data_IF_934375198158
#
_entry.id   IF_934375198158
#
_cell.length_a   1.000
_cell.length_b   1.000
_cell.length_c   1.000
_cell.angle_alpha   90.00
_cell.angle_beta   90.00
_cell.angle_gamma   90.00
#
_symmetry.space_group_name_H-M   'P 1'
#
loop_
_entity.id
_entity.type
_entity.pdbx_description
1 polymer ?
#
# COMPACT_ATOMS: atom_id res chain seq x y z
N UNK A 1 -35.19 -23.59 -2.31
CA UNK A 1 -36.13 -22.64 -3.79
C UNK A 1 -35.39 -21.94 -4.30
N UNK A 2 -34.18 -21.52 -4.52
CA UNK A 2 -33.62 -20.61 -5.94
C UNK A 2 -32.98 -21.62 -6.95
N UNK A 3 -32.97 -22.49 -7.17
CA UNK A 3 -32.42 -23.92 -8.37
C UNK A 3 -33.78 -23.38 -9.59
N UNK A 4 -35.31 -23.20 -8.88
CA UNK A 4 -36.39 -23.58 -9.78
C UNK A 4 -36.33 -22.20 -10.81
N UNK A 5 -36.00 -21.17 -10.35
CA UNK A 5 -36.06 -19.94 -10.81
C UNK A 5 -35.40 -19.01 -11.60
N UNK A 6 -33.71 -19.92 -11.71
CA UNK A 6 -33.18 -19.80 -12.51
C UNK A 6 -32.72 -20.16 -13.67
N UNK A 7 -33.40 -21.95 -13.53
CA UNK A 7 -33.49 -22.75 -14.82
C UNK A 7 -33.67 -22.44 -15.71
N UNK A 8 -35.05 -21.31 -16.37
CA UNK A 8 -35.53 -20.81 -17.03
C UNK A 8 -34.52 -20.17 -18.19
N UNK A 9 -33.79 -18.91 -17.85
CA UNK A 9 -32.71 -18.24 -17.78
C UNK A 9 -31.54 -18.92 -18.07
N UNK A 10 -31.08 -19.82 -17.99
CA UNK A 10 -30.35 -20.38 -17.92
C UNK A 10 -30.04 -21.77 -19.30
N UNK A 11 -31.04 -22.15 -19.19
CA UNK A 11 -32.04 -22.75 -20.47
C UNK A 11 -31.99 -22.08 -21.80
N UNK A 12 -32.32 -20.99 -21.67
CA UNK A 12 -32.40 -20.47 -22.85
C UNK A 12 -31.33 -19.36 -22.96
N UNK A 13 -30.41 -19.00 -21.96
CA UNK A 13 -28.99 -18.89 -22.46
C UNK A 13 -28.28 -20.01 -23.34
N UNK A 14 -28.49 -20.88 -22.63
CA UNK A 14 -27.82 -22.27 -23.36
C UNK A 14 -28.26 -21.92 -24.82
N UNK A 15 -29.69 -22.38 -25.32
CA UNK A 15 -29.92 -22.75 -26.22
C UNK A 15 -29.93 -21.59 -27.28
N UNK A 16 -29.50 -20.50 -26.78
CA UNK A 16 -29.30 -19.60 -27.66
C UNK A 16 -28.00 -19.08 -28.31
N UNK A 17 -26.84 -20.09 -27.05
CA UNK A 17 -25.92 -19.91 -27.74
C UNK A 17 -25.20 -21.10 -28.77
N UNK A 18 -25.88 -22.09 -28.51
CA UNK A 18 -25.82 -23.31 -29.38
C UNK A 18 -26.56 -22.94 -30.95
N UNK A 19 -27.48 -21.97 -31.05
CA UNK A 19 -28.08 -21.70 -31.96
C UNK A 19 -27.11 -20.48 -32.50
N UNK A 20 -26.98 -19.76 -32.32
CA UNK A 20 -25.63 -18.67 -32.28
C UNK A 20 -25.00 -19.34 -33.22
N UNK A 21 -24.18 -20.04 -32.05
CA UNK A 21 -22.66 -21.14 -32.58
C UNK A 21 -23.09 -21.70 -34.37
N UNK A 22 -24.02 -22.12 -34.01
CA UNK A 22 -24.56 -22.90 -35.19
C UNK A 22 -24.46 -22.54 -36.48
N UNK A 23 -25.37 -21.30 -36.62
CA UNK A 23 -25.75 -20.62 -37.15
C UNK A 23 -23.99 -19.66 -37.89
N UNK A 24 -23.18 -19.42 -37.14
CA UNK A 24 -22.01 -18.98 -37.61
C UNK A 24 -21.11 -19.92 -37.91
N UNK A 25 -21.45 -20.73 -37.95
CA UNK A 25 -20.66 -22.02 -38.15
C UNK A 25 -21.03 -22.24 -39.35
N UNK A 26 -22.20 -22.27 -40.13
CA UNK A 26 -22.80 -22.61 -40.98
C UNK A 26 -22.70 -21.21 -42.15
N UNK A 27 -22.48 -20.36 -41.91
CA UNK A 27 -22.37 -18.95 -42.64
C UNK A 27 -21.04 -18.49 -42.73
N UNK A 28 -20.23 -18.83 -41.45
CA UNK A 28 -18.48 -18.17 -42.01
C UNK A 28 -17.88 -19.54 -41.94
N UNK A 29 -18.55 -20.62 -41.70
CA UNK A 29 -17.27 -21.72 -42.34
C UNK A 29 -17.73 -22.48 -43.81
N UNK A 30 -18.50 -21.36 -44.62
CA UNK A 30 -18.57 -21.31 -45.88
C UNK A 30 -17.76 -20.23 -46.49
N UNK A 31 -16.85 -19.17 -45.75
CA UNK A 31 -16.20 -18.16 -46.06
C UNK A 31 -14.97 -18.31 -45.51
N UNK A 32 -14.87 -19.27 -44.70
CA UNK A 32 -13.52 -19.47 -43.52
C UNK A 32 -13.19 -20.37 -43.54
N UNK A 33 -11.82 -20.82 -42.86
CA UNK A 33 -11.40 -22.35 -42.60
C UNK A 33 -12.85 -22.54 -41.21
N UNK A 34 -13.14 -23.71 -41.08
CA UNK A 34 -13.98 -23.78 -39.76
C UNK A 34 -13.70 -24.20 -38.55
N UNK A 35 -12.35 -24.45 -38.07
CA UNK A 35 -11.90 -24.37 -37.07
C UNK A 35 -11.96 -22.85 -36.47
N UNK A 36 -12.02 -21.28 -36.90
CA UNK A 36 -11.75 -19.98 -37.45
C UNK A 36 -13.35 -19.51 -36.86
N UNK A 37 -14.15 -20.17 -37.96
CA UNK A 37 -15.45 -19.87 -37.18
C UNK A 37 -16.39 -20.08 -35.86
N UNK A 38 -15.30 -21.64 -35.22
CA UNK A 38 -15.60 -22.06 -34.28
C UNK A 38 -14.95 -20.80 -33.28
N UNK A 39 -14.01 -20.41 -33.32
CA UNK A 39 -13.53 -19.35 -32.83
C UNK A 39 -14.09 -17.94 -32.82
N UNK A 40 -14.97 -17.41 -33.60
CA UNK A 40 -15.05 -16.48 -33.51
C UNK A 40 -16.81 -16.81 -32.87
N UNK A 41 -17.42 -17.69 -33.07
CA UNK A 41 -18.88 -18.22 -32.57
C UNK A 41 -18.45 -18.10 -30.73
N UNK A 42 -17.61 -19.11 -30.14
CA UNK A 42 -17.17 -19.30 -29.18
C UNK A 42 -17.17 -17.96 -28.38
N UNK A 43 -16.32 -17.12 -29.25
CA UNK A 43 -15.76 -15.73 -28.89
C UNK A 43 -16.92 -14.63 -28.70
N UNK A 44 -18.05 -14.45 -29.39
CA UNK A 44 -19.33 -13.77 -29.12
C UNK A 44 -19.60 -14.43 -27.89
N UNK A 45 -19.89 -16.06 -27.93
CA UNK A 45 -21.01 -16.39 -27.24
C UNK A 45 -20.18 -16.69 -25.60
N UNK A 46 -19.16 -16.38 -25.61
CA UNK A 46 -18.10 -16.62 -24.13
C UNK A 46 -17.85 -15.00 -24.05
N UNK A 47 -17.80 -13.97 -24.86
CA UNK A 47 -17.93 -12.60 -24.53
C UNK A 47 -19.04 -12.26 -23.61
N UNK A 48 -20.29 -13.09 -24.33
CA UNK A 48 -21.74 -12.38 -23.58
C UNK A 48 -21.62 -12.78 -22.47
N UNK A 49 -21.41 -13.90 -22.25
CA UNK A 49 -20.91 -15.26 -21.01
C UNK A 49 -20.20 -14.23 -19.84
N UNK A 50 -19.41 -13.88 -19.96
CA UNK A 50 -18.46 -12.52 -19.55
C UNK A 50 -19.17 -11.66 -19.08
N UNK A 51 -19.40 -11.11 -19.68
CA UNK A 51 -20.60 -9.41 -19.22
C UNK A 51 -21.59 -10.36 -18.35
N UNK A 52 -22.49 -11.47 -18.53
CA UNK A 52 -23.51 -11.78 -17.46
C UNK A 52 -23.25 -11.80 -16.25
N UNK A 53 -21.47 -12.74 -16.19
CA UNK A 53 -21.08 -13.10 -15.02
C UNK A 53 -20.81 -12.16 -14.33
N UNK A 54 -20.20 -11.04 -14.57
CA UNK A 54 -19.68 -9.97 -14.47
C UNK A 54 -21.26 -8.85 -13.55
N UNK A 55 -21.65 -8.64 -14.54
CA UNK A 55 -23.12 -8.29 -13.94
C UNK A 55 -23.61 -9.02 -12.83
N UNK A 56 -23.95 -10.30 -13.04
CA UNK A 56 -24.39 -10.71 -12.03
C UNK A 56 -23.52 -11.04 -10.27
N UNK A 57 -22.37 -10.54 -10.33
CA UNK A 57 -21.48 -10.52 -9.79
C UNK A 57 -21.46 -9.29 -8.83
N UNK A 58 -21.32 -7.89 -10.23
CA UNK A 58 -21.95 -6.67 -9.39
C UNK A 58 -23.07 -6.61 -8.42
N UNK A 59 -24.51 -7.44 -9.45
CA UNK A 59 -25.66 -7.15 -8.86
C UNK A 59 -25.73 -7.51 -7.24
N UNK A 60 -24.51 -9.04 -6.64
CA UNK A 60 -24.69 -8.87 -5.76
C UNK A 60 -23.74 -8.49 -4.52
N UNK A 61 -22.90 -7.71 -5.45
CA UNK A 61 -22.14 -6.63 -4.62
C UNK A 61 -23.53 -4.98 -4.25
N UNK A 62 -24.47 -5.43 -4.94
CA UNK A 62 -25.29 -3.93 -5.13
C UNK A 62 -24.66 -2.98 -5.58
N UNK A 63 -23.87 -3.22 -6.52
CA UNK A 63 -23.52 -2.34 -7.70
C UNK A 63 -23.71 -2.52 -9.02
N UNK A 64 -23.51 -1.74 -9.94
CA UNK A 64 -24.05 -1.62 -11.44
C UNK A 64 -23.19 -0.98 -12.35
N UNK A 65 -22.14 -1.74 -13.04
CA UNK A 65 -21.71 -0.62 -14.06
C UNK A 65 -22.71 -0.74 -15.78
N UNK A 66 -22.87 0.65 -16.21
CA UNK A 66 -23.62 1.06 -17.03
C UNK A 66 -22.76 0.51 -18.37
N UNK A 67 -21.65 0.34 -18.30
CA UNK A 67 -20.62 -0.03 -19.71
C UNK A 67 -21.00 -1.39 -19.65
N UNK A 68 -20.61 -2.03 -18.75
CA UNK A 68 -20.83 -3.88 -18.83
C UNK A 68 -21.89 -3.86 -19.33
N UNK A 69 -23.42 -3.45 -18.51
CA UNK A 69 -24.48 -3.61 -19.12
C UNK A 69 -24.56 -3.41 -20.79
N UNK A 70 -24.25 -2.41 -21.62
CA UNK A 70 -24.73 -1.30 -22.86
C UNK A 70 -23.50 -2.86 -23.36
N UNK A 71 -22.39 -3.35 -22.71
CA UNK A 71 -21.59 -4.36 -23.74
C UNK A 71 -22.60 -5.38 -23.58
N UNK A 72 -23.24 -6.20 -22.57
CA UNK A 72 -23.75 -7.35 -22.19
C UNK A 72 -25.13 -7.00 -23.54
N UNK A 73 -25.84 -6.12 -23.73
CA UNK A 73 -26.95 -6.04 -24.68
C UNK A 73 -26.17 -5.75 -25.79
N UNK A 74 -25.37 -5.03 -26.24
CA UNK A 74 -24.78 -5.05 -27.30
C UNK A 74 -24.31 -6.28 -28.16
N UNK A 75 -23.75 -7.28 -27.62
CA UNK A 75 -23.33 -8.25 -27.51
C UNK A 75 -25.18 -9.60 -28.24
N UNK A 76 -25.93 -9.24 -27.33
CA UNK A 76 -27.25 -10.33 -27.22
C UNK A 76 -27.96 -9.76 -28.62
N UNK A 77 -27.53 -8.16 -29.15
CA UNK A 77 -28.29 -7.48 -29.97
C UNK A 77 -27.47 -7.94 -31.45
N UNK A 78 -26.11 -8.22 -31.42
CA UNK A 78 -25.35 -9.15 -32.52
C UNK A 78 -25.52 -9.96 -32.27
N UNK A 79 -25.66 -10.70 -31.75
CA UNK A 79 -26.58 -12.68 -31.93
C UNK A 79 -27.61 -12.66 -32.54
N UNK A 80 -28.53 -11.58 -32.24
CA UNK A 80 -30.07 -11.79 -32.73
C UNK A 80 -30.01 -11.15 -34.47
N UNK A 81 -28.70 -10.10 -34.63
CA UNK A 81 -29.08 -9.46 -36.21
C UNK A 81 -28.01 -10.73 -36.72
N UNK A 82 -27.37 -11.40 -36.28
CA UNK A 82 -26.49 -12.69 -37.39
C UNK A 82 -27.64 -13.86 -37.53
N UNK A 83 -28.56 -13.80 -36.65
CA UNK A 83 -29.79 -14.82 -36.39
C UNK A 83 -30.98 -14.13 -37.59
N UNK A 84 -31.08 -13.08 -37.58
CA UNK A 84 -32.25 -12.19 -38.41
C UNK A 84 -31.21 -12.29 -40.49
N UNK A 85 -29.97 -12.07 -40.24
CA UNK A 85 -29.47 -11.94 -41.40
C UNK A 85 -29.40 -13.60 -41.84
N UNK A 86 -29.26 -13.73 -40.87
CA UNK A 86 -29.31 -16.06 -41.64
C UNK A 86 -30.82 -15.96 -42.13
N UNK A 87 -32.14 -15.52 -41.38
CA UNK A 87 -33.45 -16.27 -41.76
C UNK A 87 -33.29 -15.28 -42.87
N UNK A 88 -33.22 -14.26 -43.06
CA UNK A 88 -33.12 -13.22 -44.75
C UNK A 88 -32.90 -14.13 -46.00
N UNK A 89 -31.37 -15.24 -45.39
CA UNK A 89 -30.47 -15.43 -46.58
C UNK A 89 -31.31 -16.97 -46.64
N UNK A 90 -31.34 -17.55 -45.85
CA UNK A 90 -31.98 -18.93 -45.76
C UNK A 90 -33.61 -19.11 -46.57
N UNK A 91 -32.84 -20.11 -47.76
CA UNK A 91 -33.80 -20.09 -48.87
C UNK A 91 -35.07 -20.71 -48.32
N UNK A 92 -35.19 -21.86 -47.00
CA UNK A 92 -36.28 -22.08 -46.35
C UNK A 92 -36.31 -21.67 -44.99
N UNK A 93 -37.58 -21.46 -44.33
CA UNK A 93 -37.97 -21.05 -43.17
C UNK A 93 -37.79 -20.09 -42.22
N UNK A 94 -37.96 -19.09 -42.87
CA UNK A 94 -37.44 -17.71 -42.90
C UNK A 94 -38.62 -17.07 -41.76
N UNK A 95 -39.78 -17.88 -41.67
CA UNK A 95 -40.68 -16.97 -40.75
C UNK A 95 -39.98 -17.82 -39.13
N UNK A 96 -39.74 -19.43 -39.18
CA UNK A 96 -38.69 -19.80 -38.29
C UNK A 96 -38.27 -19.48 -37.61
N UNK A 97 -36.73 -18.82 -38.45
CA UNK A 97 -35.48 -18.60 -38.18
C UNK A 97 -35.68 -16.89 -37.68
N UNK A 98 -36.97 -16.17 -37.79
CA UNK A 98 -36.90 -14.71 -37.67
C UNK A 98 -37.82 -15.16 -35.90
N UNK A 99 -38.44 -16.34 -35.88
CA UNK A 99 -38.97 -16.60 -34.28
C UNK A 99 -37.81 -16.74 -33.53
N UNK A 100 -36.71 -17.49 -33.92
CA UNK A 100 -35.84 -17.92 -32.88
C UNK A 100 -34.74 -17.00 -32.81
N UNK A 101 -34.49 -16.24 -33.60
CA UNK A 101 -33.75 -14.91 -33.85
C UNK A 101 -33.29 -14.08 -32.69
N UNK A 102 -35.01 -13.84 -31.62
CA UNK A 102 -35.08 -12.69 -31.15
C UNK A 102 -34.74 -13.49 -29.44
N UNK A 103 -34.25 -15.17 -29.44
CA UNK A 103 -33.70 -15.45 -28.28
C UNK A 103 -32.94 -15.24 -27.50
N UNK A 104 -31.78 -14.43 -28.14
CA UNK A 104 -30.61 -13.79 -27.22
C UNK A 104 -30.86 -12.76 -26.36
N UNK A 105 -31.89 -11.74 -27.01
CA UNK A 105 -32.51 -10.74 -26.30
C UNK A 105 -33.60 -10.93 -25.25
N UNK A 106 -34.13 -12.06 -25.44
CA UNK A 106 -35.57 -12.42 -24.32
C UNK A 106 -34.58 -13.21 -23.74
N UNK A 107 -33.49 -14.45 -23.67
CA UNK A 107 -32.60 -14.90 -22.46
C UNK A 107 -32.21 -13.46 -22.26
N UNK A 108 -31.48 -12.53 -22.49
CA UNK A 108 -31.01 -11.25 -21.40
C UNK A 108 -32.06 -10.51 -20.65
N UNK A 109 -33.53 -10.36 -21.52
CA UNK A 109 -34.38 -10.03 -20.58
C UNK A 109 -34.76 -10.69 -19.29
N UNK A 110 -35.01 -12.02 -19.66
CA UNK A 110 -35.29 -13.23 -18.66
C UNK A 110 -34.81 -13.08 -17.53
N UNK A 111 -32.94 -13.30 -17.86
CA UNK A 111 -32.09 -12.17 -16.35
C UNK A 111 -32.66 -11.17 -15.55
N UNK A 112 -32.61 -10.21 -16.46
CA UNK A 112 -33.34 -8.77 -15.67
C UNK A 112 -34.15 -9.52 -14.57
N UNK A 113 -35.35 -9.79 -15.23
CA UNK A 113 -36.76 -10.10 -14.62
C UNK A 113 -36.44 -10.85 -13.53
N UNK A 114 -35.52 -12.08 -13.56
CA UNK A 114 -35.13 -12.96 -12.20
C UNK A 114 -34.29 -11.82 -11.23
N UNK A 115 -34.02 -11.15 -11.75
CA UNK A 115 -32.99 -10.01 -10.90
C UNK A 115 -34.00 -9.04 -10.16
N UNK A 116 -34.75 -9.01 -10.40
CA UNK A 116 -35.54 -8.30 -10.26
C UNK A 116 -37.12 -8.76 -9.47
N UNK A 117 -37.12 -9.95 -9.42
CA UNK A 117 -38.00 -11.29 -8.83
C UNK A 117 -37.08 -11.72 -7.55
N UNK A 118 -35.69 -11.71 -7.41
CA UNK A 118 -35.08 -12.17 -6.17
C UNK A 118 -34.98 -10.87 -5.25
N UNK A 119 -35.36 -9.46 -5.70
CA UNK A 119 -35.59 -8.17 -5.04
C UNK A 119 -36.68 -8.04 -4.28
N UNK A 120 -37.86 -8.17 -5.44
CA UNK A 120 -39.35 -8.19 -4.60
C UNK A 120 -39.36 -9.28 -3.48
N UNK A 121 -38.77 -10.71 -3.54
CA UNK A 121 -39.12 -11.59 -3.09
C UNK A 121 -38.39 -11.54 -1.68
N UNK A 122 -37.39 -10.47 -1.30
CA UNK A 122 -36.87 -9.61 -0.03
C UNK A 122 -38.12 -8.78 0.50
N UNK A 123 -38.12 -8.48 1.90
CA UNK A 123 -38.96 -7.79 2.45
C UNK A 123 -38.18 -6.34 2.36
N UNK A 124 -38.85 -5.22 2.55
CA UNK A 124 -38.58 -3.81 2.70
C UNK A 124 -37.57 -3.76 3.52
N UNK A 125 -38.05 -4.52 4.64
CA UNK A 125 -37.12 -4.48 5.73
C UNK A 125 -35.42 -5.06 5.85
N UNK A 126 -35.78 -6.46 5.02
CA UNK A 126 -34.05 -7.26 4.61
C UNK A 126 -33.82 -6.38 4.09
N UNK A 127 -33.94 -5.78 2.59
CA UNK A 127 -33.71 -4.43 1.49
C UNK A 127 -33.33 -3.60 2.09
N UNK A 128 -32.92 -3.53 3.36
CA UNK A 128 -32.84 -1.90 4.26
C UNK A 128 -31.74 -2.19 4.76
N UNK A 129 -31.95 -3.66 5.37
CA UNK A 129 -30.96 -4.20 6.16
C UNK A 129 -29.49 -4.45 5.17
N UNK A 130 -29.65 -5.01 4.38
CA UNK A 130 -28.43 -5.37 3.31
C UNK A 130 -27.77 -4.19 3.07
N UNK A 131 -28.71 -2.78 2.82
CA UNK A 131 -28.03 -1.72 2.53
C UNK A 131 -27.30 -1.05 3.50
N UNK A 132 -27.61 -1.28 4.63
CA UNK A 132 -27.10 -0.92 5.90
C UNK A 132 -25.47 -1.83 5.98
N UNK A 133 -25.71 -2.82 5.49
CA UNK A 133 -24.66 -3.71 5.82
C UNK A 133 -23.74 -3.62 5.01
N UNK A 134 -23.95 -3.22 3.36
CA UNK A 134 -22.72 -2.64 2.97
C UNK A 134 -22.75 -1.31 2.95
N UNK A 135 -23.16 -0.39 3.50
CA UNK A 135 -22.16 1.16 3.54
C UNK A 135 -21.61 0.78 4.67
N UNK A 136 -22.14 0.11 5.83
CA UNK A 136 -20.79 0.03 7.24
C UNK A 136 -19.95 -0.74 6.47
N UNK A 137 -20.11 -1.94 5.74
CA UNK A 137 -18.60 -2.75 5.21
C UNK A 137 -18.07 -1.61 4.11
N UNK A 138 -18.29 -0.46 3.55
CA UNK A 138 -17.62 0.25 2.45
C UNK A 138 -17.08 1.98 3.58
N UNK A 139 -17.54 1.85 4.84
CA UNK A 139 -17.42 3.13 5.78
C UNK A 139 -16.19 1.97 6.49
N UNK A 140 -16.27 1.06 6.78
CA UNK A 140 -14.99 0.51 7.45
C UNK A 140 -14.13 0.25 6.56
N UNK A 141 -14.25 -0.09 5.21
CA UNK A 141 -12.89 -0.06 4.16
C UNK A 141 -12.58 1.56 3.76
N UNK A 142 -13.10 1.99 3.70
CA UNK A 142 -12.58 3.39 3.68
C UNK A 142 -11.95 3.85 4.35
N UNK A 143 -12.25 4.08 5.82
CA UNK A 143 -11.21 4.02 7.05
C UNK A 143 -10.22 3.06 7.38
N UNK A 144 -10.19 2.22 7.10
CA UNK A 144 -9.06 1.18 6.75
C UNK A 144 -8.05 1.47 6.07
N UNK A 145 -8.57 2.28 4.70
CA UNK A 145 -7.59 2.71 3.40
C UNK A 145 -7.06 4.67 4.42
N UNK A 146 -7.98 4.87 5.05
CA UNK A 146 -7.36 6.09 5.32
C UNK A 146 -6.63 6.01 6.63
N UNK A 147 -6.31 4.72 7.32
CA UNK A 147 -5.70 4.69 8.50
C UNK A 147 -4.11 3.95 7.92
N UNK A 148 -3.74 3.05 6.91
CA UNK A 148 -3.53 2.69 6.31
C UNK A 148 -2.00 3.57 5.35
N UNK A 149 -2.88 5.01 5.25
CA UNK A 149 -2.82 5.83 4.30
C UNK A 149 -1.70 6.86 5.14
N UNK A 150 -2.23 6.77 6.46
CA UNK A 150 -1.85 7.92 7.45
C UNK A 150 -0.43 7.03 8.35
N UNK A 151 0.02 5.36 8.15
CA UNK A 151 0.51 4.60 8.73
C UNK A 151 2.00 4.68 7.89
N UNK A 152 1.65 4.71 6.47
CA UNK A 152 2.76 4.85 5.31
C UNK A 152 3.00 6.14 4.95
N UNK A 153 2.42 7.38 5.27
CA UNK A 153 2.76 8.27 5.33
C UNK A 153 3.65 8.92 6.66
N UNK A 154 3.40 8.23 7.99
CA UNK A 154 4.21 8.60 8.71
C UNK A 154 5.63 7.44 8.83
N UNK A 155 5.69 6.63 8.20
CA UNK A 155 6.73 6.02 7.92
C UNK A 155 7.44 6.44 6.56
N UNK A 156 7.18 6.78 5.87
CA UNK A 156 8.16 7.25 4.70
C UNK A 156 8.49 8.85 5.11
N UNK A 157 7.84 9.69 6.44
CA UNK A 157 8.53 10.67 6.84
C UNK A 157 9.84 9.92 7.67
N UNK A 158 9.83 8.88 8.65
CA UNK A 158 10.47 8.39 9.39
C UNK A 158 11.94 8.29 7.94
N UNK A 159 11.42 7.33 7.56
CA UNK A 159 12.49 6.77 6.70
C UNK A 159 13.52 8.19 6.16
N UNK A 160 12.71 9.09 5.80
CA UNK A 160 13.27 10.45 5.46
C UNK A 160 14.09 10.51 6.22
N UNK A 161 13.54 11.63 7.12
CA UNK A 161 14.74 11.74 8.43
C UNK A 161 15.63 10.56 8.78
N UNK A 162 15.73 9.43 8.77
CA UNK A 162 16.53 8.22 9.02
C UNK A 162 17.53 9.14 8.08
N UNK A 163 17.34 8.69 6.86
CA UNK A 163 18.26 8.80 5.27
C UNK A 163 19.38 10.18 5.36
N UNK A 164 18.21 11.09 5.93
CA UNK A 164 19.02 12.43 5.90
C UNK A 164 19.82 12.47 7.05
N UNK A 165 19.97 11.93 8.53
CA UNK A 165 20.62 12.02 9.49
C UNK A 165 21.87 11.10 9.03
N UNK A 166 21.61 9.94 8.61
CA UNK A 166 22.81 9.57 7.89
C UNK A 166 23.67 10.20 6.72
N UNK A 167 23.13 10.74 5.98
CA UNK A 167 23.37 11.47 5.38
C UNK A 167 24.24 12.37 5.32
N UNK A 168 23.96 13.15 6.76
CA UNK A 168 24.72 14.39 7.58
C UNK A 168 26.05 13.50 8.20
N UNK A 169 26.25 12.48 9.14
CA UNK A 169 26.62 11.69 9.52
C UNK A 169 28.28 11.14 8.14
N UNK A 170 27.49 10.26 7.50
CA UNK A 170 28.58 10.32 6.36
C UNK A 170 29.08 11.15 5.69
N UNK A 171 28.51 12.76 5.60
CA UNK A 171 29.19 13.90 5.26
C UNK A 171 30.21 14.28 6.45
N UNK A 172 30.00 14.60 7.97
CA UNK A 172 31.04 14.58 8.78
C UNK A 172 32.14 13.61 9.01
N UNK A 173 32.11 12.20 8.80
CA UNK A 173 32.75 11.61 8.77
C UNK A 173 33.41 11.90 7.67
N UNK A 174 33.48 12.03 6.17
CA UNK A 174 34.29 12.38 4.82
C UNK A 174 34.95 13.31 5.42
N UNK A 175 34.28 14.04 5.91
CA UNK A 175 35.41 15.99 6.04
C UNK A 175 36.47 15.66 7.19
N UNK A 176 35.62 14.70 8.49
CA UNK A 176 37.44 14.13 9.30
C UNK A 176 37.88 13.59 8.90
N UNK A 177 37.87 12.23 7.91
CA UNK A 177 38.56 11.89 7.01
C UNK A 177 39.78 13.04 6.08
N UNK A 178 39.38 13.75 5.33
CA UNK A 178 39.89 14.77 4.69
C UNK A 178 40.90 15.49 5.51
N UNK A 179 40.45 15.73 6.50
CA UNK A 179 41.49 17.07 7.73
C UNK A 179 42.29 15.60 8.02
N UNK A 180 42.32 14.50 8.64
CA UNK A 180 43.10 13.57 9.26
C UNK A 180 43.70 13.26 8.07
N UNK A 181 43.90 12.98 6.78
CA UNK A 181 44.53 12.81 5.79
C UNK A 181 45.41 14.29 5.55
N UNK A 182 45.00 15.48 5.48
CA UNK A 182 45.70 16.49 5.52
C UNK A 182 46.95 16.75 6.51
N UNK A 183 46.61 16.94 7.71
CA UNK A 183 47.11 16.37 9.11
C UNK A 183 48.56 15.26 8.82
N UNK A 184 47.97 14.16 8.34
CA UNK A 184 48.87 13.32 8.23
C UNK A 184 50.27 14.01 6.93
N UNK A 185 49.47 14.24 5.73
CA UNK A 185 50.20 15.02 4.88
C UNK A 185 50.77 16.06 5.41
N UNK A 186 50.61 17.03 5.69
CA UNK A 186 51.70 17.97 6.71
C UNK A 186 52.84 17.14 7.76
N UNK A 187 52.16 16.35 8.42
CA UNK A 187 52.86 15.90 9.40
C UNK A 187 54.66 14.89 8.48
N UNK A 188 53.80 14.24 7.01
CA UNK A 188 55.19 13.64 6.10
C UNK A 188 55.83 15.03 5.73
N UNK A 189 55.17 15.56 5.33
CA UNK A 189 55.96 17.18 4.24
C UNK A 189 57.09 17.58 5.69
N UNK A 190 56.31 17.36 6.66
CA UNK A 190 57.57 18.32 7.36
C UNK A 190 58.42 17.16 7.72
N UNK A 191 58.40 15.93 8.17
CA UNK A 191 59.49 14.74 8.37
C UNK A 191 60.40 14.74 6.88
N UNK A 192 59.78 14.96 6.02
CA UNK A 192 60.95 14.86 4.62
C UNK A 192 61.19 16.58 3.87
N UNK A 193 60.99 17.39 4.98
CA UNK A 193 61.62 18.60 4.72
C UNK A 193 63.13 19.05 5.34
N UNK A 194 63.72 19.32 4.26
CA UNK A 194 65.33 19.71 4.73
C UNK A 194 66.07 20.41 6.08
N UNK A 195 64.78 21.15 6.36
CA UNK A 195 65.54 21.57 7.86
C UNK A 195 64.94 21.02 9.09
N UNK A 196 64.68 19.94 9.02
CA UNK A 196 64.22 18.68 9.61
C UNK A 196 65.15 17.47 9.64
N UNK A 197 65.62 17.34 8.47
CA UNK A 197 66.37 16.49 7.99
C UNK A 197 67.80 17.01 8.48
N UNK A 198 68.37 18.30 8.34
CA UNK A 198 69.08 19.12 9.13
C UNK A 198 69.12 18.65 10.62
N UNK A 199 68.35 19.42 11.41
CA UNK A 199 67.97 19.33 13.27
C UNK A 199 67.78 18.06 13.19
N UNK A 200 67.76 16.63 12.89
CA UNK A 200 67.99 15.38 13.03
C UNK A 200 69.30 14.94 12.74
N UNK A 201 70.40 15.20 11.44
CA UNK A 201 71.57 14.91 11.37
C UNK A 201 72.09 15.50 12.36
N UNK A 202 71.92 17.25 13.01
CA UNK A 202 72.17 17.93 13.90
C UNK A 202 72.66 17.09 15.47
N UNK A 203 72.04 16.19 15.62
CA UNK A 203 71.32 15.37 16.56
C UNK A 203 72.02 14.03 16.42
N UNK A 204 72.33 13.53 15.41
CA UNK A 204 73.19 12.32 15.49
C UNK A 204 74.31 12.13 14.96
N UNK A 205 75.30 13.18 14.74
CA UNK A 205 76.81 13.20 14.22
C UNK A 205 77.33 13.87 15.66
N UNK A 206 78.20 13.26 16.60
CA UNK A 206 78.52 13.27 17.58
C UNK A 206 79.31 14.88 17.98
N UNK A 207 78.17 15.43 18.58
CA UNK A 207 78.87 17.21 18.46
C UNK A 207 79.61 16.97 20.08
N UNK A 208 79.94 15.89 20.91
CA UNK A 208 80.91 15.61 21.83
C UNK A 208 81.35 13.93 22.06
N UNK A 209 82.62 13.72 22.17
CA UNK A 209 83.43 11.96 22.13
C UNK A 209 82.39 11.36 23.39
N UNK A 210 81.93 10.67 23.34
CA UNK A 210 81.00 10.02 24.56
C UNK A 210 79.87 10.04 25.00
N UNK A 211 79.34 10.63 24.71
CA UNK A 211 77.49 10.67 24.88
C UNK A 211 76.74 10.25 23.85
N UNK A 212 76.20 9.33 23.86
CA UNK A 212 75.29 8.80 22.95
C UNK A 212 73.51 9.36 23.17
N UNK A 213 73.03 10.23 21.87
CA UNK A 213 71.70 10.92 22.59
C UNK A 213 70.47 9.51 22.22
N UNK A 214 69.66 9.52 23.63
CA UNK A 214 69.33 8.41 23.73
C UNK A 214 67.21 9.58 23.32
N UNK A 215 66.58 9.36 22.48
CA UNK A 215 65.37 9.38 22.18
C UNK A 215 64.81 8.57 22.16
N UNK A 216 63.81 8.38 23.66
CA UNK A 216 62.79 7.30 23.98
C UNK A 216 61.60 8.52 23.27
N UNK A 217 60.77 7.42 22.38
CA UNK A 217 59.57 7.33 21.61
C UNK A 217 58.38 7.38 22.69
N UNK A 218 57.69 8.51 22.77
CA UNK A 218 56.32 8.64 23.23
C UNK A 218 54.85 6.87 22.86
N UNK A 219 55.02 6.38 23.66
CA UNK A 219 54.38 5.21 23.30
C UNK A 219 52.40 5.06 23.50
N UNK A 220 52.07 5.42 22.28
CA UNK A 220 50.71 5.56 22.39
C UNK A 220 50.34 4.25 23.10
N UNK A 221 49.85 4.71 24.76
CA UNK A 221 48.88 3.20 24.79
C UNK A 221 47.37 3.22 24.62
N UNK A 222 47.21 2.16 25.13
CA UNK A 222 45.67 1.68 24.98
C UNK A 222 44.63 2.92 25.10
N UNK A 223 43.74 3.36 23.79
CA UNK A 223 42.88 4.06 24.02
C UNK A 223 41.60 3.76 24.55
N UNK A 224 41.24 4.62 25.63
CA UNK A 224 40.60 4.60 26.61
C UNK A 224 39.20 4.78 25.75
N UNK A 225 37.78 4.07 25.63
CA UNK A 225 36.79 4.38 25.23
C UNK A 225 36.40 5.76 26.53
N UNK A 226 36.27 6.90 26.20
CA UNK A 226 35.24 7.94 26.95
C UNK A 226 34.10 7.46 27.11
N UNK A 227 34.00 7.32 28.82
CA UNK A 227 32.44 6.73 29.47
C UNK A 227 31.34 7.64 28.50
N UNK A 228 30.50 7.22 27.84
CA UNK A 228 29.37 7.46 27.41
C UNK A 228 29.06 7.75 29.14
N UNK A 229 28.48 9.21 28.96
CA UNK A 229 27.84 9.96 30.82
C UNK A 229 26.60 8.52 31.08
N UNK A 230 26.87 7.74 31.99
CA UNK A 230 26.10 7.00 32.15
C UNK A 230 24.98 7.41 32.65
N UNK A 231 23.67 7.13 32.52
CA UNK A 231 22.00 7.64 33.00
C UNK A 231 22.29 6.53 34.01
N UNK A 232 23.09 6.58 34.98
CA UNK A 232 22.95 5.79 35.89
C UNK A 232 22.39 6.69 37.19
N UNK A 233 21.15 6.40 37.42
CA UNK A 233 20.92 6.49 38.72
C UNK A 233 20.12 7.45 39.64
N UNK A 234 19.73 8.36 39.11
CA UNK A 234 18.21 9.07 39.84
C UNK A 234 17.50 8.27 39.69
N UNK A 235 17.02 7.82 41.35
CA UNK A 235 15.74 6.88 41.55
C UNK A 235 14.70 7.21 40.84
N UNK A 236 14.69 6.05 39.99
CA UNK A 236 13.14 5.93 38.85
C UNK A 236 12.13 6.00 39.58
N UNK A 237 11.31 7.25 39.73
CA UNK A 237 10.31 7.65 40.02
C UNK A 237 9.06 6.50 39.42
N UNK A 238 9.02 5.83 40.37
CA UNK A 238 7.69 4.83 39.62
C UNK A 238 5.95 5.65 39.34
N UNK A 239 5.67 4.51 38.51
CA UNK A 239 4.85 5.09 37.55
C UNK A 239 3.27 5.93 38.56
N UNK A 240 3.36 5.75 39.80
CA UNK A 240 2.19 6.10 40.65
C UNK A 240 3.25 7.60 40.57
N UNK A 241 4.40 7.75 41.73
CA UNK A 241 5.32 9.03 41.59
C UNK A 241 5.00 9.85 40.71
N UNK A 242 5.61 9.14 39.10
CA UNK A 242 5.14 9.81 37.93
C UNK A 242 4.34 10.54 37.49
N UNK A 243 2.83 10.12 37.95
CA UNK A 243 1.31 10.60 37.85
C UNK A 243 1.27 11.55 38.56
N UNK A 244 1.03 11.36 39.85
CA UNK A 244 0.94 12.29 41.03
C UNK A 244 2.05 13.57 40.87
N UNK A 245 2.98 13.49 39.93
CA UNK A 245 4.14 14.63 39.93
C UNK A 245 3.37 15.56 38.32
N UNK A 246 3.25 14.84 37.64
CA UNK A 246 2.73 15.32 36.65
C UNK A 246 1.21 16.16 36.63
N UNK A 247 0.24 15.59 37.47
CA UNK A 247 -0.83 15.87 37.78
C UNK A 247 -0.94 17.48 38.63
N UNK A 248 -0.11 17.06 39.50
CA UNK A 248 0.63 18.67 40.30
C UNK A 248 1.17 19.84 39.76
N UNK A 249 2.16 19.27 38.38
CA UNK A 249 2.56 20.54 38.12
C UNK A 249 1.75 20.78 36.68
N UNK A 250 1.00 20.00 36.15
CA UNK A 250 -0.62 20.15 35.36
C UNK A 250 -1.86 21.51 36.03
N UNK A 251 -1.49 21.37 37.33
CA UNK A 251 -2.67 21.78 37.61
C UNK A 251 -1.91 23.37 38.94
N UNK A 252 -1.04 23.04 38.22
CA UNK A 252 -0.11 24.52 39.23
C UNK A 252 -0.51 25.87 38.77
N UNK A 253 -0.99 26.00 37.39
CA UNK A 253 -1.55 27.10 36.82
C UNK A 253 -3.16 26.71 36.69
N UNK A 254 -4.07 28.15 36.54
CA UNK A 254 -5.02 28.31 35.91
C UNK A 254 -5.51 28.90 35.00
N UNK A 255 -5.85 28.59 33.92
CA UNK A 255 -5.88 26.86 33.20
C UNK A 255 -4.91 26.19 33.46
N UNK A 256 -5.35 25.27 33.45
CA UNK A 256 -4.20 24.14 33.57
C UNK A 256 -2.99 24.10 32.21
N UNK A 257 -2.20 23.38 32.63
CA UNK A 257 -1.16 23.94 31.90
C UNK A 257 -1.19 22.91 30.33
N UNK A 258 -0.81 22.99 29.41
CA UNK A 258 -0.68 21.93 28.43
C UNK A 258 0.54 21.12 28.14
N UNK A 259 0.81 20.31 27.75
CA UNK A 259 1.63 19.06 27.73
C UNK A 259 2.89 19.62 27.64
N UNK A 260 3.12 20.67 26.95
CA UNK A 260 4.72 20.92 26.59
C UNK A 260 5.01 21.71 27.55
N UNK A 261 4.50 22.95 27.89
CA UNK A 261 4.68 23.57 29.24
C UNK A 261 4.71 22.85 30.52
N UNK A 262 3.92 21.79 30.66
CA UNK A 262 4.31 20.83 32.04
C UNK A 262 5.63 20.18 31.47
N UNK A 263 5.87 19.45 30.44
CA UNK A 263 7.13 18.50 30.12
C UNK A 263 8.31 19.62 30.18
N UNK A 264 8.36 20.72 29.84
CA UNK A 264 9.54 21.89 30.14
C UNK A 264 9.55 22.13 31.62
N UNK A 265 8.58 22.65 32.03
CA UNK A 265 8.52 22.58 34.00
C UNK A 265 9.20 20.90 34.74
N UNK A 266 8.39 19.86 34.08
CA UNK A 266 9.28 18.87 34.68
C UNK A 266 10.75 18.30 34.67
N UNK A 267 11.12 18.60 33.61
CA UNK A 267 13.10 18.64 33.20
C UNK A 267 13.52 19.99 33.98
N UNK A 268 13.12 21.20 33.96
CA UNK A 268 13.58 21.82 34.86
C UNK A 268 13.63 22.00 36.13
N UNK A 269 12.88 21.52 36.70
CA UNK A 269 12.54 20.72 37.93
C UNK A 269 13.51 19.38 38.33
N UNK A 270 14.01 19.44 37.16
CA UNK A 270 15.36 18.46 37.64
C UNK A 270 14.89 16.82 37.81
N UNK A 271 13.85 16.84 37.23
CA UNK A 271 13.01 15.09 36.94
C UNK A 271 13.89 14.35 35.42
N UNK A 272 13.86 13.78 35.78
CA UNK A 272 14.38 12.80 34.72
C UNK A 272 13.60 11.39 34.01
N UNK A 273 12.61 11.36 33.31
CA UNK A 273 11.85 10.33 32.85
C UNK A 273 12.07 10.11 31.18
N UNK A 274 12.00 9.03 30.50
CA UNK A 274 11.86 9.13 29.54
C UNK A 274 10.51 9.56 28.56
N UNK A 275 11.15 10.19 27.55
CA UNK A 275 9.34 10.59 26.82
C UNK A 275 8.48 9.74 26.83
N UNK A 276 8.75 8.57 26.89
CA UNK A 276 7.51 7.13 26.31
C UNK A 276 6.93 7.74 27.62
N UNK A 277 7.51 6.71 28.95
CA UNK A 277 6.79 7.41 30.11
C UNK A 277 6.02 8.61 30.10
N UNK A 278 6.78 9.53 30.54
CA UNK A 278 6.19 10.76 30.52
C UNK A 278 4.86 10.95 29.69
N UNK A 279 4.71 10.90 28.55
CA UNK A 279 3.28 10.83 27.63
C UNK A 279 2.49 9.69 27.77
N UNK A 280 2.98 8.11 28.66
CA UNK A 280 2.26 8.04 29.21
C UNK A 280 1.00 8.22 30.26
N UNK A 281 1.97 8.69 31.41
CA UNK A 281 1.63 9.35 32.32
C UNK A 281 0.91 11.00 32.32
N UNK A 282 0.87 11.25 31.35
CA UNK A 282 0.27 12.27 30.91
C UNK A 282 -1.01 11.84 30.51
N UNK A 283 -1.33 10.86 29.88
CA UNK A 283 -2.85 10.47 28.80
C UNK A 283 -3.47 9.77 29.95
N UNK A 284 -2.71 9.23 31.29
CA UNK A 284 -3.98 8.94 32.32
C UNK A 284 -4.20 9.95 32.96
N UNK A 285 -3.28 11.03 33.38
CA UNK A 285 -3.65 12.32 33.98
C UNK A 285 -4.96 12.91 33.32
N UNK A 286 -4.61 13.36 32.36
CA UNK A 286 -5.69 13.88 31.24
C UNK A 286 -6.84 13.24 30.71
N UNK A 287 -6.77 12.19 30.82
CA UNK A 287 -7.70 11.20 30.16
C UNK A 287 -9.15 11.61 31.31
#
# INVERSE_FOLDING_TARGET
MKGKTVLPAVAMTAVSMVLTLAVVLMWLGAAVPWPVALVVGLGIDGGWLATLAYERRLAAQGDHNRIVTAVGWSFGLIAAGVLVAHALTAEQGTGAWLAVAWLPIAAKALWLVHGLWERTALTPSALGAIRGIQQEARDEAAVARARLRAEAGTEETRLTAVTQAGARVARVQAKTAKSLAGAWSTLEAARNGDDTGRALTSVTSRVTPDVTPRWDLPIWGPTQPVATRSLEAVPALTDQELDDLVDTIRHSETPALSYREMAIRFRAAGHAASEVRLRAAWKRVAA
#
